data_IF_464049473698
#
_entry.id   IF_464049473698
#
_cell.length_a   1.000
_cell.length_b   1.000
_cell.length_c   1.000
_cell.angle_alpha   90.00
_cell.angle_beta   90.00
_cell.angle_gamma   90.00
#
_symmetry.space_group_name_H-M   'P 1'
#
loop_
_entity.id
_entity.type
_entity.pdbx_description
1 polymer ?
#
# COMPACT_ATOMS: atom_id res chain seq x y z
N UNK A 1 24.06 44.67 -22.88
CA UNK A 1 24.02 43.32 -22.21
C UNK A 1 22.66 43.24 -22.12
N UNK A 2 21.87 42.55 -22.48
CA UNK A 2 20.49 42.20 -22.20
C UNK A 2 20.29 41.13 -21.29
N UNK A 3 19.57 40.72 -20.35
CA UNK A 3 19.55 39.42 -19.60
C UNK A 3 18.23 39.40 -19.91
N UNK A 4 17.99 38.02 -20.70
CA UNK A 4 16.51 37.20 -21.48
C UNK A 4 16.52 36.39 -19.81
N UNK A 5 14.90 36.81 -19.73
CA UNK A 5 14.87 35.98 -18.15
C UNK A 5 13.57 35.05 -18.88
N UNK A 6 14.03 33.99 -18.93
CA UNK A 6 13.34 32.71 -19.12
C UNK A 6 12.37 32.73 -18.48
N UNK A 7 10.48 32.82 -18.54
CA UNK A 7 9.99 32.59 -17.67
C UNK A 7 9.93 31.09 -18.17
N UNK A 8 10.19 30.31 -17.38
CA UNK A 8 9.95 28.81 -17.36
C UNK A 8 8.84 29.07 -16.51
N UNK A 9 7.44 28.50 -17.07
CA UNK A 9 6.11 27.92 -16.24
C UNK A 9 6.47 26.81 -15.46
N UNK A 10 6.52 27.18 -14.41
CA UNK A 10 6.90 26.29 -13.77
C UNK A 10 5.28 25.98 -12.99
N UNK A 11 4.86 24.98 -13.81
CA UNK A 11 3.39 24.35 -13.71
C UNK A 11 3.73 23.43 -12.67
N UNK A 12 3.14 23.46 -11.52
CA UNK A 12 2.99 22.32 -10.37
C UNK A 12 2.42 20.82 -10.98
N UNK A 13 3.25 19.87 -10.68
CA UNK A 13 2.87 18.82 -11.29
C UNK A 13 1.43 18.55 -10.63
N UNK A 14 0.55 17.66 -11.19
CA UNK A 14 -0.66 17.22 -10.48
C UNK A 14 -0.40 16.14 -9.98
N UNK A 15 -0.45 16.17 -8.24
CA UNK A 15 -0.02 15.44 -7.39
C UNK A 15 -1.94 14.66 -7.23
N UNK A 16 -2.12 13.43 -8.00
CA UNK A 16 -3.24 12.68 -7.61
C UNK A 16 -3.34 11.55 -7.24
N UNK A 17 -2.59 11.33 -6.16
CA UNK A 17 -2.53 9.76 -5.03
C UNK A 17 -3.55 9.63 -4.43
N UNK A 18 -4.23 8.24 -4.58
CA UNK A 18 -5.46 7.72 -3.89
C UNK A 18 -4.74 6.27 -3.61
N UNK A 19 -5.19 5.98 -2.21
CA UNK A 19 -4.87 4.64 -1.54
C UNK A 19 -6.77 4.31 -1.17
N UNK A 20 -6.57 2.88 -1.56
CA UNK A 20 -7.99 1.74 -1.17
C UNK A 20 -7.50 0.33 -0.28
N UNK A 21 -7.98 0.77 1.06
CA UNK A 21 -8.11 -0.12 1.88
C UNK A 21 -8.66 -1.50 1.97
N UNK A 22 -8.30 -2.68 2.06
CA UNK A 22 -9.02 -4.10 2.19
C UNK A 22 -8.16 -4.78 3.35
N UNK A 23 -8.91 -4.91 4.70
CA UNK A 23 -9.10 -5.95 4.95
C UNK A 23 -9.27 -7.25 5.03
N UNK A 24 -8.79 -8.14 5.38
CA UNK A 24 -8.94 -10.08 5.03
C UNK A 24 -9.01 -10.59 6.29
N UNK A 25 -9.95 -11.29 7.53
CA UNK A 25 -9.97 -10.99 8.81
C UNK A 25 -9.27 -12.59 8.50
N UNK A 26 -9.78 -13.44 7.86
CA UNK A 26 -9.28 -15.03 7.68
C UNK A 26 -7.84 -15.21 7.60
N UNK A 27 -7.15 -14.22 6.96
CA UNK A 27 -6.04 -14.30 6.61
C UNK A 27 -5.20 -12.94 7.46
N UNK A 28 -5.43 -12.26 7.89
CA UNK A 28 -5.32 -11.08 8.94
C UNK A 28 -4.07 -10.39 8.24
N UNK A 29 -4.71 -9.93 7.00
CA UNK A 29 -3.77 -9.12 6.20
C UNK A 29 -4.59 -7.84 5.80
N UNK A 30 -3.68 -6.87 6.22
CA UNK A 30 -4.58 -5.42 5.47
C UNK A 30 -3.79 -5.21 4.04
N UNK A 31 -4.42 -4.88 2.70
CA UNK A 31 -3.96 -4.54 1.81
C UNK A 31 -4.30 -3.10 1.64
N UNK A 32 -3.18 -2.67 1.12
CA UNK A 32 -3.07 -1.33 0.61
C UNK A 32 -3.37 -1.28 -0.88
N UNK A 33 -4.25 -0.41 -1.90
CA UNK A 33 -3.92 -0.55 -3.04
C UNK A 33 -3.37 1.51 -3.40
N UNK A 34 -2.50 1.04 -4.69
CA UNK A 34 -1.97 2.64 -5.21
C UNK A 34 -2.12 2.41 -6.36
N UNK A 35 -2.89 2.99 -7.00
CA UNK A 35 -2.62 2.57 -9.03
C UNK A 35 -2.63 1.13 -9.34
N UNK A 36 -1.42 0.31 -9.74
CA UNK A 36 -1.05 -0.67 -9.84
C UNK A 36 -0.77 -1.64 -9.23
N UNK A 37 -0.56 -1.25 -8.04
CA UNK A 37 0.10 -2.12 -6.92
C UNK A 37 -0.64 -2.39 -5.44
N UNK A 38 -0.68 -3.40 -5.02
CA UNK A 38 -1.42 -3.95 -4.01
C UNK A 38 -0.66 -4.12 -3.09
N UNK A 39 0.16 -3.70 -2.02
CA UNK A 39 0.56 -3.80 -1.05
C UNK A 39 -0.09 -4.70 0.19
N UNK A 40 0.82 -5.75 0.27
CA UNK A 40 -0.24 -6.40 1.68
C UNK A 40 0.62 -6.77 3.33
N UNK A 41 0.35 -5.99 4.06
CA UNK A 41 0.55 -5.94 5.63
C UNK A 41 -0.14 -6.98 6.47
N UNK A 42 0.60 -8.18 7.10
CA UNK A 42 0.08 -9.04 7.94
C UNK A 42 0.24 -8.35 9.16
N UNK A 43 -0.85 -8.14 9.67
CA UNK A 43 -1.00 -7.83 11.15
C UNK A 43 -0.81 -8.57 11.91
N UNK A 44 -0.39 -8.53 13.39
CA UNK A 44 0.01 -8.88 14.42
C UNK A 44 -1.47 -9.32 15.10
N UNK A 45 -1.40 -10.03 16.25
CA UNK A 45 -2.45 -10.41 16.75
C UNK A 45 -3.41 -9.11 17.44
N UNK A 46 -2.89 -7.78 17.65
CA UNK A 46 -3.64 -6.85 18.47
C UNK A 46 -3.74 -6.06 17.50
N UNK A 47 -3.33 -6.24 16.59
CA UNK A 47 -3.60 -5.03 15.41
C UNK A 47 -4.85 -5.90 14.35
N UNK A 48 -4.79 -7.26 14.55
CA UNK A 48 -6.31 -7.78 13.83
C UNK A 48 -7.28 -7.78 14.71
N UNK A 49 -7.16 -7.43 15.99
CA UNK A 49 -8.20 -6.91 16.70
C UNK A 49 -8.78 -5.43 16.98
N UNK A 50 -7.29 -4.21 16.66
CA UNK A 50 -7.48 -3.02 16.97
C UNK A 50 -8.44 -2.64 15.44
N UNK A 51 -8.22 -3.55 14.30
CA UNK A 51 -8.66 -3.09 12.70
C UNK A 51 -10.35 -3.17 12.78
N UNK A 52 -11.12 -3.41 13.76
CA UNK A 52 -12.38 -3.23 13.67
C UNK A 52 -12.67 -2.61 14.49
N UNK A 53 -12.13 -1.51 14.88
CA UNK A 53 -12.30 -0.03 15.41
C UNK A 53 -11.71 1.14 14.55
N UNK A 54 -12.85 2.24 14.59
CA UNK A 54 -11.87 3.10 13.61
C UNK A 54 -10.88 3.64 14.01
N UNK A 55 -10.73 4.35 15.24
CA UNK A 55 -9.43 4.41 15.31
C UNK A 55 -7.84 3.42 14.83
N UNK A 56 -8.59 1.98 15.16
CA UNK A 56 -7.34 1.16 15.13
C UNK A 56 -7.22 0.79 13.60
N UNK A 57 -8.47 0.90 12.55
CA UNK A 57 -8.05 0.74 11.32
C UNK A 57 -7.81 1.93 10.67
N UNK A 58 -7.58 3.28 10.99
CA UNK A 58 -7.07 4.44 10.74
C UNK A 58 -5.68 4.57 11.14
N UNK A 59 -5.14 3.41 12.41
CA UNK A 59 -3.66 4.22 12.51
C UNK A 59 -2.85 3.06 11.72
N UNK A 60 -3.96 1.45 11.19
CA UNK A 60 -2.95 0.66 10.43
C UNK A 60 -3.27 1.09 8.96
N UNK A 61 -4.12 1.89 8.76
CA UNK A 61 -3.96 2.47 7.19
C UNK A 61 -2.79 3.63 6.95
N UNK A 62 -2.49 4.27 8.31
CA UNK A 62 -1.25 5.43 8.32
C UNK A 62 0.01 4.70 8.54
N UNK A 63 0.00 3.27 8.94
CA UNK A 63 0.87 2.66 9.36
C UNK A 63 1.62 2.04 7.99
N UNK A 64 0.16 1.36 7.25
CA UNK A 64 1.19 0.99 5.92
C UNK A 64 1.86 1.87 4.48
N UNK A 65 0.88 2.87 4.58
CA UNK A 65 1.14 4.31 3.97
C UNK A 65 2.72 4.62 4.54
N UNK A 66 2.85 4.62 5.66
CA UNK A 66 4.05 5.50 6.12
C UNK A 66 5.44 3.71 5.37
N UNK A 67 5.07 3.09 5.74
CA UNK A 67 5.50 1.81 5.24
C UNK A 67 6.07 1.58 3.60
N UNK A 68 5.07 2.43 2.73
CA UNK A 68 5.17 2.25 1.28
C UNK A 68 6.01 3.04 0.99
N UNK A 69 6.34 4.58 1.62
CA UNK A 69 7.00 5.86 1.51
C UNK A 69 8.28 5.37 2.34
N UNK A 70 8.23 4.85 3.36
CA UNK A 70 9.56 4.59 3.97
C UNK A 70 10.33 3.51 2.95
N UNK A 71 11.31 4.13 2.76
CA UNK A 71 12.76 3.71 1.95
C UNK A 71 13.37 2.35 2.49
N UNK A 72 13.00 2.22 3.77
CA UNK A 72 13.37 1.06 4.51
C UNK A 72 12.56 -0.03 4.82
N UNK A 73 11.55 -0.28 3.87
CA UNK A 73 10.45 -1.04 4.00
C UNK A 73 10.84 -2.09 2.95
N UNK A 74 11.06 -3.63 3.48
CA UNK A 74 11.45 -4.15 2.63
C UNK A 74 9.79 -5.25 1.96
N UNK A 75 10.12 -4.80 0.57
CA UNK A 75 9.15 -5.20 0.13
C UNK A 75 9.46 -6.93 -0.83
N UNK A 76 8.93 -7.95 -1.06
CA UNK A 76 9.00 -8.80 -1.74
C UNK A 76 7.67 -9.02 -2.88
N UNK A 77 8.19 -9.27 -3.85
CA UNK A 77 7.05 -9.40 -5.19
C UNK A 77 6.49 -10.33 -4.83
N UNK A 78 5.07 -10.66 -4.88
CA UNK A 78 4.19 -12.06 -5.38
C UNK A 78 3.82 -12.30 -6.20
N UNK A 79 3.22 -13.16 -6.52
CA UNK A 79 2.41 -13.79 -7.75
C UNK A 79 0.81 -13.78 -7.32
N UNK A 80 0.23 -13.67 -8.19
CA UNK A 80 -1.51 -13.43 -7.60
C UNK A 80 -1.68 -14.98 -7.37
N UNK A 81 -1.08 -16.08 -7.78
CA UNK A 81 -2.04 -17.39 -7.31
C UNK A 81 -1.46 -17.10 -5.58
N UNK A 82 -0.20 -17.19 -5.52
CA UNK A 82 0.27 -16.78 -3.99
C UNK A 82 -0.43 -16.11 -2.90
N UNK A 83 -0.90 -14.99 -3.78
CA UNK A 83 -1.99 -14.05 -2.99
C UNK A 83 -3.71 -14.63 -2.82
N UNK A 84 -3.88 -15.38 -4.06
CA UNK A 84 -4.83 -16.71 -3.86
C UNK A 84 -4.88 -16.96 -3.12
N UNK A 85 -3.45 -17.97 -2.73
CA UNK A 85 -3.60 -19.23 -1.83
C UNK A 85 -3.87 -18.77 -0.21
N UNK A 86 -3.22 -17.51 0.50
CA UNK A 86 -3.23 -16.83 1.36
C UNK A 86 -4.49 -16.22 1.58
N UNK A 87 -5.41 -15.77 0.47
CA UNK A 87 -6.23 -14.97 0.79
C UNK A 87 -7.32 -15.13 -0.50
N UNK A 88 -8.14 -15.68 -0.92
CA UNK A 88 -9.16 -15.85 -2.01
C UNK A 88 -9.46 -14.48 -2.07
N UNK A 89 -10.39 -13.63 -0.86
CA UNK A 89 -11.09 -12.35 -0.96
C UNK A 89 -10.04 -11.56 -1.59
N UNK A 90 -8.45 -11.57 -1.23
CA UNK A 90 -7.43 -9.85 -1.32
C UNK A 90 -7.23 -10.37 -2.86
N UNK A 91 -6.94 -11.52 -3.52
CA UNK A 91 -6.48 -11.91 -4.91
C UNK A 91 -7.61 -11.78 -5.63
N UNK A 92 -8.89 -12.01 -5.48
CA UNK A 92 -9.99 -11.62 -6.23
C UNK A 92 -9.92 -9.54 -6.43
N UNK A 93 -9.49 -8.92 -5.30
CA UNK A 93 -9.42 -7.54 -5.18
C UNK A 93 -8.42 -7.03 -6.26
N UNK A 94 -7.19 -7.89 -6.26
CA UNK A 94 -6.10 -7.53 -6.79
C UNK A 94 -5.69 -8.32 -7.94
N UNK A 95 -7.04 -8.73 -8.56
CA UNK A 95 -6.80 -9.65 -10.09
C UNK A 95 -6.91 -9.00 -11.09
N UNK A 96 -6.64 -7.85 -11.28
CA UNK A 96 -6.36 -7.07 -12.75
C UNK A 96 -4.92 -7.76 -13.01
N UNK A 97 -4.56 -8.03 -14.32
CA UNK A 97 -2.93 -9.10 -14.38
C UNK A 97 -1.86 -7.40 -14.49
N UNK A 98 -2.31 -6.38 -14.68
CA UNK A 98 -1.41 -5.57 -14.54
C UNK A 98 -0.87 -4.99 -13.10
N UNK A 99 -1.23 -5.32 -12.20
CA UNK A 99 -1.07 -5.45 -10.91
C UNK A 99 0.18 -5.87 -10.42
N UNK A 100 0.86 -5.69 -9.83
CA UNK A 100 2.07 -5.77 -8.64
C UNK A 100 1.95 -6.24 -7.96
N UNK A 101 1.88 -7.36 -6.74
CA UNK A 101 1.70 -7.45 -5.79
C UNK A 101 2.87 -7.44 -5.08
N UNK A 102 2.86 -6.73 -3.51
CA UNK A 102 4.29 -6.40 -3.29
C UNK A 102 4.16 -6.48 -1.44
N UNK A 103 4.27 -8.16 -0.63
CA UNK A 103 4.42 -8.62 0.62
C UNK A 103 5.35 -7.36 1.34
N UNK A 104 4.77 -6.44 2.47
CA UNK A 104 5.06 -5.56 2.92
C UNK A 104 6.28 -6.54 4.50
N UNK A 105 7.12 -6.03 4.65
CA UNK A 105 7.76 -6.21 5.60
C UNK A 105 8.23 -5.67 7.08
N UNK A 106 8.09 -5.71 8.01
CA UNK A 106 8.47 -4.80 8.57
C UNK A 106 9.82 -5.50 9.19
N UNK A 107 10.59 -4.10 9.33
CA UNK A 107 11.77 -4.65 10.20
C UNK A 107 11.81 -4.56 11.30
N UNK A 108 12.56 -6.64 11.65
CA UNK A 108 12.99 -6.05 13.32
C UNK A 108 13.77 -4.95 13.72
N UNK A 109 12.91 -4.29 14.32
CA UNK A 109 13.59 -3.31 15.48
C UNK A 109 14.43 -4.32 16.66
#
# INVERSE_FOLDING_TARGET
>A
YTIQVSSMTTKEPIENERFRFRYDPQSMILMAINHHKCYLYATSGSESTDVHTTTGLHLLELKIITLIDDDTAMYTSITHDALKAESTLLGHVCRNPNNTIYQLTVPNS
#
